data_IF_787674722544
#
_entry.id   IF_787674722544
#
_cell.length_a   1.000
_cell.length_b   1.000
_cell.length_c   1.000
_cell.angle_alpha   90.00
_cell.angle_beta   90.00
_cell.angle_gamma   90.00
#
_symmetry.space_group_name_H-M   'P 1'
#
loop_
_entity.id
_entity.type
_entity.pdbx_description
1 polymer ?
#
# COMPACT_ATOMS: atom_id res chain seq x y z
N UNK A 1 9.80 2.89 12.53
CA UNK A 1 8.95 4.20 12.41
C UNK A 1 10.03 5.63 12.69
N UNK A 2 9.53 6.24 11.77
CA UNK A 2 10.40 7.39 11.46
C UNK A 2 10.12 8.40 12.82
N UNK A 3 11.64 9.10 13.21
CA UNK A 3 11.55 10.32 14.36
C UNK A 3 10.33 10.93 14.05
N UNK A 4 9.61 11.61 13.04
CA UNK A 4 8.19 12.31 12.96
C UNK A 4 7.29 11.82 14.12
N UNK A 5 7.23 10.27 13.22
CA UNK A 5 5.92 9.86 13.51
C UNK A 5 6.45 9.77 15.16
N UNK A 6 7.61 9.06 15.85
CA UNK A 6 7.22 8.91 17.26
C UNK A 6 7.16 10.22 18.08
N UNK A 7 7.50 11.78 17.57
CA UNK A 7 7.38 12.65 18.04
C UNK A 7 6.24 13.29 18.31
N UNK A 8 5.04 12.71 16.65
CA UNK A 8 3.66 13.10 16.90
C UNK A 8 2.91 12.11 17.86
N UNK A 9 3.40 10.73 18.00
CA UNK A 9 2.64 9.89 18.68
C UNK A 9 2.68 9.98 20.49
N UNK A 10 3.70 10.75 20.79
CA UNK A 10 3.96 11.25 21.90
C UNK A 10 3.39 12.47 22.30
N UNK A 11 3.42 13.27 21.44
CA UNK A 11 2.58 14.72 21.72
C UNK A 11 1.03 14.61 21.48
N UNK A 12 0.33 13.70 20.87
CA UNK A 12 -1.00 13.52 20.86
C UNK A 12 -1.54 12.57 22.55
N UNK A 13 -0.70 11.71 22.73
CA UNK A 13 -0.98 11.36 23.47
C UNK A 13 -1.19 12.08 24.86
N UNK A 14 0.06 12.94 25.19
CA UNK A 14 -0.13 14.32 26.06
C UNK A 14 -1.26 14.78 26.20
N UNK A 15 -1.52 15.05 24.77
CA UNK A 15 -2.67 16.04 24.39
C UNK A 15 -3.97 15.27 24.56
N UNK A 16 -4.54 14.06 25.29
CA UNK A 16 -5.67 13.17 25.02
C UNK A 16 -6.49 13.20 23.77
N UNK A 17 -5.57 13.70 22.46
CA UNK A 17 -6.22 14.34 21.32
C UNK A 17 -7.94 13.23 21.09
N UNK A 18 -8.89 13.68 20.60
CA UNK A 18 -10.16 13.39 20.38
C UNK A 18 -10.49 13.44 19.08
N UNK A 19 -10.63 12.52 18.25
CA UNK A 19 -11.41 12.37 16.93
C UNK A 19 -12.97 12.24 17.04
N UNK A 20 -13.76 12.77 16.43
CA UNK A 20 -15.07 12.80 15.82
C UNK A 20 -15.66 12.20 14.92
N UNK A 21 -15.95 10.85 14.72
CA UNK A 21 -16.77 10.22 13.28
C UNK A 21 -17.31 11.73 12.70
N UNK A 22 -17.52 11.33 10.97
CA UNK A 22 -18.14 11.95 10.34
C UNK A 22 -18.24 11.92 9.13
N UNK A 23 -19.13 11.17 8.37
CA UNK A 23 -19.82 10.28 7.14
C UNK A 23 -18.83 9.19 7.72
N UNK A 24 -17.65 8.69 6.30
CA UNK A 24 -17.25 7.57 6.33
C UNK A 24 -15.67 7.93 6.72
N UNK A 25 -15.27 8.76 7.59
CA UNK A 25 -14.00 9.41 7.98
C UNK A 25 -14.32 10.00 9.70
N UNK A 26 -13.35 10.86 10.16
CA UNK A 26 -13.22 11.65 11.64
C UNK A 26 -12.34 13.08 11.26
N UNK A 27 -13.18 13.75 12.27
CA UNK A 27 -12.47 15.19 12.15
C UNK A 27 -12.06 14.74 13.73
N UNK A 28 -10.37 15.69 13.76
CA UNK A 28 -9.38 15.98 14.98
C UNK A 28 -8.82 17.18 14.63
N UNK A 29 -9.81 17.94 15.83
CA UNK A 29 -9.55 19.08 16.44
C UNK A 29 -8.04 19.52 17.19
N UNK A 30 -7.06 20.13 16.55
CA UNK A 30 -6.23 20.17 17.14
C UNK A 30 -5.46 21.49 17.26
N UNK A 31 -4.88 21.84 18.57
CA UNK A 31 -4.44 23.15 19.08
C UNK A 31 -2.76 23.09 18.05
N UNK A 32 -1.80 23.21 19.55
CA UNK A 32 -0.50 23.36 18.79
C UNK A 32 0.39 21.94 18.43
N UNK A 33 -0.90 21.34 17.47
CA UNK A 33 -0.17 19.92 17.46
C UNK A 33 -0.13 19.54 15.59
N UNK A 34 -0.72 21.05 15.15
CA UNK A 34 -1.04 20.81 13.90
C UNK A 34 0.15 21.24 12.72
N UNK A 35 1.06 21.44 13.24
CA UNK A 35 2.83 21.74 12.29
C UNK A 35 3.16 20.25 12.50
N UNK A 36 2.72 19.58 13.61
CA UNK A 36 3.77 18.33 13.28
C UNK A 36 2.13 16.78 12.65
N UNK A 37 1.49 17.19 12.71
CA UNK A 37 0.69 16.98 11.26
C UNK A 37 0.28 16.59 10.53
N UNK A 38 0.63 18.38 10.08
CA UNK A 38 0.88 18.18 8.43
C UNK A 38 2.61 17.95 8.28
N UNK A 39 3.41 18.03 9.59
CA UNK A 39 4.51 17.24 9.12
C UNK A 39 5.08 15.90 8.93
N UNK A 40 4.58 14.95 9.13
CA UNK A 40 3.72 13.30 9.50
C UNK A 40 2.83 13.14 7.92
N UNK A 41 2.23 14.28 7.74
CA UNK A 41 1.50 14.48 6.63
C UNK A 41 0.11 13.07 6.55
N UNK A 42 -0.20 13.34 8.06
CA UNK A 42 -2.01 12.60 8.13
C UNK A 42 -2.98 14.12 7.90
N UNK A 43 -4.25 13.24 6.70
CA UNK A 43 -5.06 14.04 6.94
C UNK A 43 -4.95 15.11 6.02
N UNK A 44 -6.35 15.95 5.98
CA UNK A 44 -6.29 17.28 5.04
C UNK A 44 -6.50 18.31 6.24
N UNK A 45 -6.41 19.44 6.28
CA UNK A 45 -6.77 20.45 6.97
C UNK A 45 -7.56 20.89 6.02
N UNK A 46 -9.16 21.03 6.99
CA UNK A 46 -10.14 21.93 6.83
C UNK A 46 -9.88 23.69 7.20
N UNK A 47 -10.24 24.37 6.21
CA UNK A 47 -10.01 26.13 6.37
C UNK A 47 -11.80 26.51 6.84
N UNK A 48 -11.75 27.02 8.30
CA UNK A 48 -12.12 27.59 8.93
C UNK A 48 -12.15 28.98 8.76
N UNK A 49 -13.49 29.61 8.80
CA UNK A 49 -13.24 31.01 8.61
C UNK A 49 -14.29 31.55 9.92
N UNK A 50 -13.94 30.98 11.45
CA UNK A 50 -13.91 31.30 12.71
C UNK A 50 -12.81 30.75 13.48
N UNK A 51 -12.50 31.70 14.72
CA UNK A 51 -11.82 30.88 15.97
C UNK A 51 -10.65 30.51 15.82
N UNK A 52 -9.42 31.91 15.53
CA UNK A 52 -8.35 31.84 15.44
C UNK A 52 -7.17 30.11 15.68
N UNK A 53 -7.99 29.80 17.00
CA UNK A 53 -7.30 29.15 18.30
C UNK A 53 -7.30 27.24 17.71
N UNK A 54 -8.20 26.73 16.67
CA UNK A 54 -8.26 25.50 16.78
C UNK A 54 -8.50 24.85 15.08
N UNK A 55 -7.48 24.41 14.30
CA UNK A 55 -7.17 23.85 13.47
C UNK A 55 -7.67 22.46 13.01
N UNK A 56 -8.21 22.24 12.22
CA UNK A 56 -9.32 20.83 11.94
C UNK A 56 -8.98 20.17 11.24
N UNK A 57 -8.56 18.75 10.87
CA UNK A 57 -8.31 17.67 10.11
C UNK A 57 -9.02 16.91 10.20
N UNK A 58 -9.51 16.48 8.45
CA UNK A 58 -10.27 15.71 7.80
C UNK A 58 -9.41 14.04 7.70
N UNK A 59 -9.41 13.10 8.57
CA UNK A 59 -8.59 12.03 8.09
C UNK A 59 -9.53 11.18 7.45
N UNK A 60 -9.09 10.52 6.47
CA UNK A 60 -9.80 8.99 6.06
C UNK A 60 -9.89 8.04 7.48
N UNK A 61 -10.73 6.77 6.93
CA UNK A 61 -11.06 6.04 7.92
C UNK A 61 -9.44 5.07 8.20
N UNK A 62 -8.59 4.81 6.61
CA UNK A 62 -7.64 4.07 7.13
C UNK A 62 -6.57 4.88 8.20
N UNK A 63 -6.69 6.31 7.89
CA UNK A 63 -5.72 7.24 8.69
C UNK A 63 -6.04 7.43 10.15
N UNK A 64 -7.20 7.35 10.25
CA UNK A 64 -7.72 7.86 11.54
C UNK A 64 -7.88 5.97 12.17
N UNK A 65 -8.17 4.94 11.46
CA UNK A 65 -7.79 4.08 12.26
C UNK A 65 -6.26 3.77 12.97
N UNK A 66 -5.28 3.98 12.10
CA UNK A 66 -4.24 3.40 12.03
C UNK A 66 -3.50 4.68 13.23
N UNK A 67 -4.09 6.22 13.57
CA UNK A 67 -4.08 6.31 15.02
C UNK A 67 -3.66 6.11 16.08
N UNK A 68 -5.33 5.58 15.79
CA UNK A 68 -6.19 4.98 16.90
C UNK A 68 -5.70 3.67 17.49
N UNK A 69 -5.73 2.52 16.51
CA UNK A 69 -5.19 1.08 16.85
C UNK A 69 -3.52 0.63 16.82
N UNK A 70 -2.84 1.30 15.89
CA UNK A 70 -1.42 1.43 15.69
C UNK A 70 -0.79 2.29 16.46
N UNK A 71 -0.84 3.98 16.70
CA UNK A 71 -0.32 4.12 16.72
C UNK A 71 -0.83 4.76 18.57
N UNK A 72 -1.65 4.46 18.74
CA UNK A 72 -2.63 4.77 20.50
C UNK A 72 -2.62 5.59 20.75
N UNK A 73 -2.61 6.36 20.06
CA UNK A 73 -2.92 8.25 20.37
C UNK A 73 -3.76 9.09 20.32
N UNK A 74 -5.08 8.55 19.34
CA UNK A 74 -6.46 9.51 19.80
C UNK A 74 -7.18 8.59 20.45
N UNK A 75 -8.38 9.24 20.59
CA UNK A 75 -9.55 8.36 21.04
C UNK A 75 -10.59 8.85 20.02
N UNK A 76 -11.82 7.92 19.96
CA UNK A 76 -12.53 8.59 18.69
C UNK A 76 -14.14 8.36 19.79
N UNK A 77 -14.51 9.16 19.40
CA UNK A 77 -16.26 9.78 19.82
C UNK A 77 -17.02 9.70 18.15
N UNK A 78 -18.08 9.36 19.16
CA UNK A 78 -19.26 8.94 18.18
C UNK A 78 -19.99 10.35 18.52
N UNK A 79 -21.06 11.04 17.14
CA UNK A 79 -21.88 11.98 17.02
C UNK A 79 -22.60 12.62 18.30
N UNK A 80 -22.92 11.18 19.68
CA UNK A 80 -23.68 11.38 20.55
C UNK A 80 -22.08 11.51 21.64
N UNK A 81 -21.57 12.04 21.76
CA UNK A 81 -19.73 11.88 22.62
C UNK A 81 -19.58 10.91 23.19
N UNK A 82 -20.24 9.48 22.89
CA UNK A 82 -19.47 7.96 23.15
C UNK A 82 -18.75 8.05 22.84
N UNK A 83 -17.54 7.52 23.55
CA UNK A 83 -16.12 6.79 23.01
C UNK A 83 -16.50 5.34 22.53
N UNK A 84 -16.17 5.52 21.12
CA UNK A 84 -16.46 4.09 20.48
C UNK A 84 -14.92 2.99 21.11
N UNK A 85 -15.60 2.16 20.92
CA UNK A 85 -14.82 0.49 21.16
C UNK A 85 -13.74 0.24 20.01
N UNK A 86 -12.70 -0.34 19.75
CA UNK A 86 -12.28 -1.01 18.37
C UNK A 86 -13.34 -1.86 17.75
N UNK A 87 -13.81 -2.92 18.72
CA UNK A 87 -14.82 -3.83 17.66
C UNK A 87 -16.13 -2.24 16.96
N UNK A 88 -16.19 -1.92 17.74
CA UNK A 88 -17.41 -0.61 17.28
C UNK A 88 -16.89 0.08 16.28
N UNK A 89 -15.61 0.48 16.05
CA UNK A 89 -15.10 1.34 15.11
C UNK A 89 -14.86 0.27 13.48
N UNK A 90 -14.02 -0.61 13.87
CA UNK A 90 -13.89 -2.11 13.26
C UNK A 90 -15.15 -2.39 12.15
N UNK A 91 -16.24 -2.33 12.75
CA UNK A 91 -17.87 -3.16 12.16
C UNK A 91 -18.06 -1.89 11.71
N UNK A 92 -17.95 -0.46 12.17
CA UNK A 92 -18.41 0.58 11.42
C UNK A 92 -17.47 0.88 9.98
N UNK A 93 -16.13 1.04 10.10
CA UNK A 93 -15.35 0.86 8.87
C UNK A 93 -15.95 0.04 7.82
N UNK A 94 -15.93 -1.39 8.23
CA UNK A 94 -16.44 -2.36 7.35
C UNK A 94 -17.58 -2.28 7.07
N UNK A 95 -18.34 -2.40 7.62
CA UNK A 95 -20.08 -1.89 6.90
C UNK A 95 -20.23 -0.55 5.84
N UNK A 96 -19.31 0.54 6.15
CA UNK A 96 -19.77 1.78 5.61
C UNK A 96 -18.51 2.03 4.25
N UNK A 97 -17.56 1.16 4.34
CA UNK A 97 -16.88 1.31 3.27
C UNK A 97 -16.09 -0.10 2.98
N UNK A 98 -16.51 -0.28 1.80
CA UNK A 98 -15.86 -1.57 0.98
C UNK A 98 -14.76 -1.14 0.25
N UNK A 99 -13.78 -1.35 0.47
CA UNK A 99 -13.26 -2.62 0.91
C UNK A 99 -11.80 -2.54 2.16
N UNK A 100 -12.42 -2.29 3.81
CA UNK A 100 -11.36 -1.67 4.56
C UNK A 100 -10.68 -2.51 4.99
N UNK A 101 -10.98 -3.88 5.64
CA UNK A 101 -9.93 -4.75 6.33
C UNK A 101 -8.50 -4.46 5.01
N UNK A 102 -8.73 -5.26 4.24
CA UNK A 102 -7.54 -5.32 2.87
C UNK A 102 -7.19 -4.06 2.71
N UNK A 103 -8.07 -2.36 2.81
CA UNK A 103 -6.93 -1.73 1.75
C UNK A 103 -6.26 -0.74 3.84
N UNK A 104 -7.17 -0.93 4.73
CA UNK A 104 -6.09 -1.00 6.23
C UNK A 104 -5.15 -1.27 6.45
N UNK A 105 -4.96 -2.85 5.95
CA UNK A 105 -3.83 -3.88 6.09
C UNK A 105 -2.40 -2.66 4.94
N UNK A 106 -2.82 -2.98 3.46
CA UNK A 106 -1.91 -2.03 2.40
C UNK A 106 -1.67 -0.97 3.33
N UNK A 107 -2.38 0.33 4.14
CA UNK A 107 -2.08 1.61 4.35
C UNK A 107 -1.02 0.97 5.80
N UNK A 108 -1.98 0.36 6.39
CA UNK A 108 -0.83 -0.19 7.61
C UNK A 108 0.49 -0.76 7.46
N UNK A 109 0.94 -1.29 6.41
CA UNK A 109 1.98 -1.62 5.60
C UNK A 109 3.16 -0.63 5.28
N UNK A 110 2.36 0.29 4.68
CA UNK A 110 3.25 1.42 3.98
C UNK A 110 3.76 2.08 4.90
N UNK A 111 2.81 2.31 5.86
CA UNK A 111 3.00 3.48 6.87
C UNK A 111 4.10 2.67 8.34
N UNK A 112 3.99 1.84 8.21
CA UNK A 112 5.04 1.10 9.18
C UNK A 112 6.73 1.26 8.29
N UNK A 113 6.63 0.77 6.88
CA UNK A 113 7.63 1.04 6.02
C UNK A 113 8.09 2.88 5.82
N UNK A 114 7.46 3.56 6.68
CA UNK A 114 7.90 5.04 7.06
C UNK A 114 7.37 5.44 5.29
N UNK A 115 6.63 5.11 4.40
CA UNK A 115 6.05 5.67 3.32
C UNK A 115 5.05 7.26 4.01
N UNK A 116 4.90 8.19 3.35
CA UNK A 116 3.77 9.03 3.68
C UNK A 116 2.64 7.99 2.51
N UNK A 117 1.53 7.87 2.63
CA UNK A 117 0.40 7.61 1.81
C UNK A 117 -0.48 8.37 1.73
N UNK A 118 -1.28 8.45 0.37
CA UNK A 118 -2.46 9.78 -0.01
C UNK A 118 -3.07 8.68 -0.74
N UNK A 119 -4.58 9.60 -0.70
CA UNK A 119 -5.43 9.27 -1.55
C UNK A 119 -4.78 8.71 -3.06
N UNK A 120 -4.58 7.76 -3.89
CA UNK A 120 -4.83 7.65 -5.29
C UNK A 120 -5.41 7.58 -6.14
N UNK A 121 -6.70 8.10 -5.47
CA UNK A 121 -7.90 8.61 -6.69
C UNK A 121 -7.62 9.09 -7.98
N UNK A 122 -6.87 10.57 -7.50
CA UNK A 122 -6.46 11.13 -8.80
C UNK A 122 -5.54 10.87 -9.89
N UNK A 123 -4.91 9.24 -9.69
CA UNK A 123 -4.27 8.91 -10.49
C UNK A 123 -4.94 7.52 -11.18
N UNK A 124 -5.94 7.30 -10.84
CA UNK A 124 -6.63 5.85 -11.16
C UNK A 124 -6.38 4.56 -10.09
N UNK A 125 -5.60 5.28 -8.40
CA UNK A 125 -4.81 4.10 -7.80
C UNK A 125 -5.53 4.42 -6.60
N UNK A 126 -5.44 3.38 -5.91
CA UNK A 126 -5.90 3.46 -4.36
C UNK A 126 -5.10 4.28 -3.31
N UNK A 127 -3.81 4.04 -3.65
CA UNK A 127 -3.18 5.08 -2.66
C UNK A 127 -1.75 5.50 -4.02
N UNK A 128 -0.94 6.56 -3.44
CA UNK A 128 -0.37 7.16 -3.57
C UNK A 128 1.19 7.03 -2.24
N UNK A 129 2.16 6.12 -2.49
CA UNK A 129 3.24 6.50 -1.61
C UNK A 129 4.51 7.84 -1.62
N UNK A 130 4.03 8.34 -0.89
CA UNK A 130 6.06 9.26 -1.59
C UNK A 130 6.82 9.01 -0.42
N UNK A 131 8.11 9.27 -0.51
CA UNK A 131 9.21 8.88 0.26
C UNK A 131 9.77 10.03 1.31
N UNK A 132 9.13 11.16 1.19
CA UNK A 132 9.01 12.54 1.93
C UNK A 132 7.79 13.11 1.90
N UNK A 133 7.34 14.63 2.40
CA UNK A 133 6.49 15.33 2.30
C UNK A 133 6.18 15.75 0.50
N UNK A 134 4.43 15.53 0.88
CA UNK A 134 4.39 15.48 -0.85
C UNK A 134 4.33 17.16 -1.18
N UNK A 135 4.83 17.94 0.05
CA UNK A 135 5.06 19.40 -0.45
C UNK A 135 6.37 19.66 -0.98
N UNK A 136 7.22 18.44 -1.00
CA UNK A 136 8.63 18.49 -1.26
C UNK A 136 9.00 17.80 -2.01
N UNK A 137 8.52 16.31 -2.76
CA UNK A 137 8.68 15.50 -3.34
C UNK A 137 7.25 14.69 -4.45
N UNK A 138 7.57 14.40 -5.47
CA UNK A 138 6.13 13.65 -6.13
C UNK A 138 6.42 12.07 -5.20
N UNK A 139 4.70 11.62 -5.58
CA UNK A 139 5.35 9.83 -5.34
C UNK A 139 5.85 9.42 -6.33
N UNK A 140 6.31 8.65 -5.29
CA UNK A 140 6.72 7.22 -6.41
C UNK A 140 6.05 6.01 -6.81
N UNK A 141 5.35 5.76 -5.78
CA UNK A 141 4.13 4.69 -6.26
C UNK A 141 2.80 5.30 -6.68
N UNK A 142 2.22 4.74 -7.81
CA UNK A 142 1.16 4.21 -7.42
C UNK A 142 0.94 3.05 -6.91
N UNK A 143 -0.41 3.30 -5.98
CA UNK A 143 -0.34 1.61 -5.54
C UNK A 143 -1.65 1.31 -5.68
N UNK A 144 -1.60 0.00 -5.85
CA UNK A 144 -2.76 -0.89 -6.40
C UNK A 144 -3.42 -2.32 -5.24
N UNK A 145 -3.98 -2.35 -4.45
CA UNK A 145 -4.87 -3.49 -3.68
C UNK A 145 -5.62 -4.28 -4.28
N UNK A 146 -4.79 -5.63 -3.69
CA UNK A 146 -5.82 -6.85 -4.64
C UNK A 146 -5.77 -7.89 -3.29
N UNK A 147 -7.16 -7.75 -3.13
CA UNK A 147 -7.58 -8.83 -2.24
C UNK A 147 -7.36 -10.53 -2.46
N UNK A 148 -6.85 -11.30 -2.32
CA UNK A 148 -6.46 -12.62 -2.95
C UNK A 148 -6.98 -13.43 -1.63
N UNK A 149 -8.16 -14.22 -2.00
CA UNK A 149 -8.46 -15.65 -1.14
C UNK A 149 -10.27 -15.83 -0.91
N UNK A 150 -10.27 -16.89 -0.79
CA UNK A 150 -11.73 -16.86 -0.24
C UNK A 150 -12.58 -15.88 0.51
N UNK A 151 -12.36 -15.60 1.20
CA UNK A 151 -12.98 -14.54 2.36
C UNK A 151 -13.00 -13.42 2.28
N UNK A 152 -12.68 -12.86 0.76
CA UNK A 152 -12.94 -11.17 0.15
C UNK A 152 -13.77 -11.76 -0.26
N UNK A 153 -14.49 -12.99 -0.99
CA UNK A 153 -15.57 -13.13 -1.79
C UNK A 153 -15.32 -12.44 -3.23
N UNK A 154 -16.53 -11.99 -3.54
CA UNK A 154 -16.44 -10.87 -4.53
C UNK A 154 -15.72 -9.44 -4.59
N UNK A 155 -14.63 -9.05 -3.85
CA UNK A 155 -13.89 -8.10 -3.94
C UNK A 155 -12.54 -8.71 -4.15
N UNK A 156 -12.50 -9.58 -4.59
CA UNK A 156 -11.45 -10.52 -5.33
C UNK A 156 -11.68 -10.00 -6.98
N UNK A 157 -10.51 -9.73 -7.83
CA UNK A 157 -11.28 -9.50 -9.40
C UNK A 157 -10.45 -8.42 -9.60
N UNK A 158 -9.84 -7.07 -8.84
CA UNK A 158 -8.85 -6.56 -9.86
C UNK A 158 -7.67 -7.11 -10.30
N UNK A 159 -7.20 -6.26 -11.35
CA UNK A 159 -6.15 -7.02 -12.44
C UNK A 159 -5.81 -8.63 -12.64
N UNK A 160 -6.76 -8.85 -12.89
CA UNK A 160 -7.23 -10.38 -13.28
C UNK A 160 -7.27 -10.60 -14.61
N UNK A 161 -7.21 -9.81 -15.35
CA UNK A 161 -6.71 -9.81 -16.78
C UNK A 161 -5.92 -8.65 -17.33
N UNK A 162 -5.17 -8.77 -18.40
CA UNK A 162 -4.63 -7.69 -19.30
C UNK A 162 -4.14 -6.95 -19.33
N UNK A 163 -6.01 -6.66 -19.62
CA UNK A 163 -6.07 -4.94 -20.02
C UNK A 163 -6.56 -4.31 -18.90
N UNK A 164 -7.31 -4.51 -17.94
CA UNK A 164 -7.03 -3.97 -16.47
C UNK A 164 -5.31 -3.64 -16.13
N UNK A 165 -4.20 -4.68 -16.02
CA UNK A 165 -2.68 -4.34 -15.91
C UNK A 165 -2.63 -3.50 -16.57
N UNK A 166 -2.85 -3.23 -17.92
CA UNK A 166 -2.44 -2.66 -19.30
C UNK A 166 -2.99 -1.27 -18.66
N UNK A 167 -3.88 -1.03 -18.42
CA UNK A 167 -4.34 0.57 -18.46
C UNK A 167 -3.63 0.85 -16.60
N UNK A 168 -3.59 -0.17 -16.17
CA UNK A 168 -3.31 0.86 -14.46
C UNK A 168 -1.49 1.12 -14.78
N UNK A 169 -0.71 0.08 -15.91
CA UNK A 169 0.56 0.50 -16.15
C UNK A 169 0.52 2.16 -17.02
N UNK A 170 -0.14 2.28 -18.11
CA UNK A 170 -0.75 3.25 -18.60
C UNK A 170 -1.09 4.51 -17.75
N UNK A 171 -1.95 4.43 -16.98
CA UNK A 171 -2.53 5.23 -15.87
C UNK A 171 -0.96 6.02 -15.16
N UNK A 172 -0.26 4.86 -14.11
CA UNK A 172 0.56 5.05 -13.68
C UNK A 172 1.74 5.58 -14.29
N UNK A 173 2.57 5.33 -15.44
CA UNK A 173 3.05 5.76 -16.54
C UNK A 173 3.11 6.99 -16.78
N UNK A 174 1.78 7.66 -17.33
CA UNK A 174 1.75 8.51 -17.78
C UNK A 174 2.19 10.28 -16.79
N UNK A 175 1.78 9.59 -15.84
CA UNK A 175 2.36 10.27 -14.44
C UNK A 175 3.56 10.29 -13.82
N UNK A 176 4.55 9.49 -14.56
CA UNK A 176 6.03 8.92 -14.02
C UNK A 176 5.55 8.24 -12.64
N UNK A 177 5.06 7.45 -12.24
CA UNK A 177 4.81 6.83 -11.34
C UNK A 177 4.86 5.60 -11.61
N UNK A 178 5.75 4.51 -10.65
CA UNK A 178 6.29 3.21 -10.69
C UNK A 178 4.42 2.19 -9.90
N UNK A 179 3.87 1.24 -10.85
CA UNK A 179 3.22 0.84 -10.38
C UNK A 179 3.44 -0.13 -9.11
N UNK A 180 3.13 0.24 -7.98
CA UNK A 180 2.77 -1.48 -6.77
C UNK A 180 1.89 -1.85 -6.88
N UNK A 181 1.46 -3.10 -6.80
CA UNK A 181 0.86 -4.00 -6.28
C UNK A 181 0.82 -4.36 -5.11
N UNK A 182 -0.45 -4.18 -4.35
CA UNK A 182 -0.25 -4.66 -2.93
C UNK A 182 -1.11 -6.11 -2.66
N UNK A 183 -0.54 -7.34 -2.60
CA UNK A 183 -1.42 -7.93 -2.74
C UNK A 183 -1.79 -8.93 -1.41
N UNK A 184 -2.85 -8.63 -0.86
CA UNK A 184 -3.33 -8.92 0.70
C UNK A 184 -3.73 -9.91 0.36
N UNK A 185 -3.39 -11.39 0.75
CA UNK A 185 -3.54 -12.53 1.40
C UNK A 185 -4.14 -12.97 3.19
N UNK A 186 -5.04 -13.96 3.16
CA UNK A 186 -5.63 -14.33 4.31
C UNK A 186 -5.53 -16.02 4.69
N UNK A 187 -5.35 -16.26 5.49
CA UNK A 187 -4.85 -17.45 6.05
C UNK A 187 -6.55 -17.76 6.73
N UNK A 188 -7.09 -16.71 7.29
CA UNK A 188 -8.28 -17.07 8.09
C UNK A 188 -9.66 -16.48 6.98
N UNK A 189 -10.66 -17.21 7.37
CA UNK A 189 -11.83 -17.31 7.03
C UNK A 189 -12.64 -15.85 7.33
N UNK A 190 -12.32 -15.55 8.26
CA UNK A 190 -13.67 -14.52 8.69
C UNK A 190 -12.27 -12.75 9.35
N UNK A 191 -13.34 -11.90 8.19
CA UNK A 191 -12.64 -10.44 8.52
C UNK A 191 -13.65 -9.92 9.32
N UNK A 192 -14.57 -10.44 10.61
CA UNK A 192 -15.04 -9.87 10.97
C UNK A 192 -15.02 -8.97 12.09
N UNK A 193 -13.70 -9.37 12.71
CA UNK A 193 -12.69 -8.87 13.89
C UNK A 193 -11.70 -8.51 13.41
N UNK A 194 -11.05 -7.25 14.48
CA UNK A 194 -9.66 -6.55 14.10
C UNK A 194 -8.48 -7.72 14.60
N UNK A 195 -8.59 -8.64 14.90
CA UNK A 195 -7.87 -9.59 14.90
C UNK A 195 -7.30 -10.22 13.67
N UNK A 196 -8.08 -10.27 12.51
CA UNK A 196 -7.50 -10.37 11.59
C UNK A 196 -6.78 -10.23 10.42
N UNK A 197 -5.87 -8.90 11.32
CA UNK A 197 -5.31 -8.10 10.90
C UNK A 197 -3.56 -8.94 11.09
N UNK A 198 -3.64 -9.08 12.09
CA UNK A 198 -2.11 -10.44 12.30
C UNK A 198 -2.16 -11.55 11.63
N UNK A 199 -3.19 -11.94 10.63
CA UNK A 199 -3.30 -13.33 9.51
C UNK A 199 -3.24 -12.92 8.13
N UNK A 200 -3.13 -11.17 7.91
CA UNK A 200 -3.47 -11.00 6.81
C UNK A 200 -1.92 -10.49 6.70
N UNK A 201 -1.62 -10.94 4.89
CA UNK A 201 0.18 -11.25 4.77
C UNK A 201 -0.04 -10.22 3.55
N UNK A 202 0.91 -9.34 3.43
CA UNK A 202 0.89 -8.83 2.37
C UNK A 202 2.04 -8.82 1.10
N UNK A 203 2.25 -9.03 -0.10
CA UNK A 203 2.81 -9.51 -0.83
C UNK A 203 2.95 -8.47 -2.05
N UNK A 204 4.33 -7.69 -2.02
CA UNK A 204 4.59 -6.81 -2.87
C UNK A 204 5.01 -6.83 -3.82
N UNK A 205 4.67 -6.36 -5.28
CA UNK A 205 4.94 -6.65 -6.83
C UNK A 205 5.17 -5.25 -7.24
N UNK A 206 6.33 -5.03 -7.85
CA UNK A 206 6.39 -3.04 -8.89
C UNK A 206 6.59 -3.94 -10.13
N UNK A 207 6.09 -3.61 -10.83
CA UNK A 207 5.51 -3.97 -12.17
C UNK A 207 5.64 -2.79 -12.83
N UNK A 208 6.72 -2.53 -14.01
CA UNK A 208 7.35 -1.49 -14.48
C UNK A 208 7.21 -2.35 -15.92
N UNK A 209 7.14 -1.26 -17.22
CA UNK A 209 7.13 -1.43 -18.69
C UNK A 209 8.45 -1.96 -18.86
N UNK A 210 8.24 -3.53 -19.38
CA UNK A 210 9.55 -4.08 -20.15
C UNK A 210 9.59 -3.22 -21.21
N UNK A 211 11.23 -3.12 -21.68
CA UNK A 211 11.92 -2.08 -22.03
C UNK A 211 12.70 -3.11 -22.66
N UNK A 212 12.70 -3.22 -24.40
CA UNK A 212 13.78 -4.09 -24.72
C UNK A 212 15.34 -3.69 -25.36
N UNK A 213 15.57 -2.16 -25.01
CA UNK A 213 16.65 -1.81 -24.98
C UNK A 213 17.45 -2.58 -23.41
N UNK A 214 16.97 -1.91 -22.42
CA UNK A 214 17.37 -2.33 -21.18
C UNK A 214 17.84 -3.57 -20.59
N UNK A 215 17.04 -4.72 -21.74
CA UNK A 215 17.84 -6.26 -21.56
C UNK A 215 18.17 -6.58 -22.44
N UNK A 216 19.27 -5.77 -23.52
CA UNK A 216 19.97 -6.28 -24.20
C UNK A 216 21.32 -5.55 -23.46
N UNK A 217 21.12 -3.98 -23.44
CA UNK A 217 22.80 -4.01 -22.10
C UNK A 217 22.48 -4.62 -20.81
N UNK A 218 22.15 -4.53 -20.02
CA UNK A 218 22.06 -6.02 -19.47
C UNK A 218 22.15 -7.08 -19.53
N UNK A 219 22.66 -7.78 -21.01
CA UNK A 219 23.23 -8.96 -21.18
C UNK A 219 24.81 -8.78 -21.25
N UNK A 220 24.99 -7.28 -22.28
CA UNK A 220 26.73 -6.83 -22.30
C UNK A 220 27.37 -6.53 -21.31
N UNK A 221 27.19 -6.18 -19.70
CA UNK A 221 27.59 -5.94 -18.70
C UNK A 221 27.26 -6.95 -17.63
N UNK A 222 28.69 -8.32 -17.46
CA UNK A 222 28.64 -8.89 -16.41
C UNK A 222 28.76 -8.64 -15.20
N UNK A 223 28.12 -8.33 -13.95
CA UNK A 223 29.08 -7.32 -12.79
C UNK A 223 29.70 -8.24 -12.57
N UNK A 224 31.15 -8.00 -12.11
CA UNK A 224 32.25 -9.19 -11.28
C UNK A 224 32.21 -9.41 -10.34
N UNK A 225 31.10 -9.57 -9.70
CA UNK A 225 30.52 -10.49 -8.47
C UNK A 225 29.93 -11.76 -8.61
N UNK A 226 29.52 -12.17 -9.89
CA UNK A 226 29.18 -13.64 -10.11
C UNK A 226 30.54 -14.62 -10.05
N UNK A 227 31.55 -14.33 -10.45
CA UNK A 227 32.90 -14.77 -10.56
C UNK A 227 34.08 -15.17 -9.61
N UNK A 228 33.27 -14.10 -8.28
CA UNK A 228 34.07 -14.99 -7.27
C UNK A 228 32.57 -16.27 -6.07
N UNK A 229 31.77 -16.58 -6.70
CA UNK A 229 31.40 -17.26 -5.90
C UNK A 229 31.11 -19.04 -6.81
N UNK A 230 31.63 -19.07 -8.59
CA UNK A 230 31.95 -19.58 -9.15
C UNK A 230 33.11 -20.61 -8.80
N UNK A 231 33.95 -20.01 -7.84
CA UNK A 231 35.46 -21.08 -7.47
C UNK A 231 35.41 -21.49 -6.57
N UNK A 232 34.20 -21.50 -5.94
CA UNK A 232 33.84 -22.44 -4.67
C UNK A 232 32.81 -23.58 -4.62
N UNK A 233 32.89 -24.16 -5.66
CA UNK A 233 31.61 -25.42 -5.65
C UNK A 233 32.34 -27.00 -6.41
N UNK A 234 33.58 -26.65 -6.74
CA UNK A 234 34.15 -27.65 -7.55
C UNK A 234 34.82 -28.65 -6.94
N UNK A 235 34.12 -28.75 -5.87
CA UNK A 235 34.23 -29.98 -4.78
C UNK A 235 33.20 -30.83 -4.53
N UNK A 236 32.31 -31.74 -5.13
CA UNK A 236 31.57 -32.79 -4.62
C UNK A 236 31.28 -32.89 -6.24
N UNK A 237 31.52 -34.49 -5.87
CA UNK A 237 30.93 -35.35 -6.57
C UNK A 237 29.04 -35.97 -7.03
N UNK A 238 28.69 -35.49 -7.81
CA UNK A 238 27.24 -36.22 -7.78
C UNK A 238 26.31 -35.60 -8.91
N UNK A 239 25.94 -36.11 -10.22
CA UNK A 239 24.53 -36.12 -11.26
C UNK A 239 24.89 -35.66 -11.87
N UNK A 240 25.35 -35.52 -13.12
CA UNK A 240 24.66 -34.75 -14.64
C UNK A 240 23.39 -34.75 -14.93
N UNK A 241 23.08 -33.32 -14.53
CA UNK A 241 21.75 -33.36 -15.36
C UNK A 241 21.66 -32.74 -16.78
N UNK A 242 21.38 -33.25 -17.80
CA UNK A 242 22.06 -32.37 -19.08
C UNK A 242 20.87 -31.49 -18.89
N UNK A 243 21.92 -29.73 -19.51
CA UNK A 243 20.89 -28.76 -19.84
C UNK A 243 20.72 -28.66 -21.11
N UNK A 244 20.92 -29.58 -21.90
CA UNK A 244 20.62 -29.44 -23.38
C UNK A 244 19.76 -30.24 -23.81
N UNK A 245 18.51 -30.32 -23.32
CA UNK A 245 17.36 -30.62 -23.96
C UNK A 245 15.71 -30.10 -23.80
N UNK A 246 16.16 -28.82 -22.79
CA UNK A 246 15.83 -28.21 -22.92
C UNK A 246 15.41 -26.29 -23.60
N UNK A 247 16.23 -26.56 -24.47
CA UNK A 247 16.92 -25.39 -25.28
C UNK A 247 16.22 -25.68 -26.69
N UNK A 248 16.10 -26.61 -27.40
CA UNK A 248 15.55 -27.06 -28.51
C UNK A 248 13.80 -27.38 -29.06
N UNK A 249 12.96 -26.99 -27.64
CA UNK A 249 11.52 -27.32 -27.63
C UNK A 249 11.03 -25.97 -27.31
N UNK A 250 11.66 -24.31 -27.32
CA UNK A 250 11.17 -23.07 -27.43
C UNK A 250 11.22 -22.72 -28.54
N UNK A 251 11.80 -23.01 -29.77
CA UNK A 251 12.10 -22.57 -31.21
C UNK A 251 10.93 -23.08 -31.94
N UNK A 252 10.23 -24.10 -31.59
CA UNK A 252 9.10 -24.51 -32.39
C UNK A 252 7.92 -23.67 -31.98
N UNK A 253 7.67 -23.45 -30.21
CA UNK A 253 6.61 -22.51 -30.37
C UNK A 253 6.50 -21.04 -30.51
N UNK A 254 7.48 -20.18 -30.54
CA UNK A 254 8.00 -18.79 -31.48
C UNK A 254 6.94 -18.68 -32.78
N UNK A 255 7.24 -20.35 -33.80
CA UNK A 255 6.71 -19.46 -34.95
C UNK A 255 5.20 -20.06 -35.32
N UNK A 256 4.41 -20.31 -34.28
CA UNK A 256 3.59 -20.87 -34.39
C UNK A 256 2.10 -19.90 -33.98
N UNK A 257 2.55 -18.51 -33.25
CA UNK A 257 1.69 -17.25 -33.06
C UNK A 257 1.09 -16.59 -34.12
N UNK A 258 1.65 -16.54 -35.40
CA UNK A 258 1.00 -16.04 -36.49
C UNK A 258 0.06 -17.06 -37.52
N UNK A 259 -1.17 -17.06 -36.82
CA UNK A 259 -2.85 -17.57 -38.01
C UNK A 259 -3.68 -17.82 -36.76
N UNK A 260 -4.17 -16.39 -36.51
CA UNK A 260 -5.87 -16.89 -36.80
C UNK A 260 -6.98 -15.51 -37.05
N UNK A 261 -7.61 -15.74 -38.10
CA UNK A 261 -8.15 -14.90 -38.35
C UNK A 261 -9.55 -14.82 -38.09
N UNK A 262 -10.82 -14.11 -38.08
CA UNK A 262 -11.75 -13.65 -37.09
C UNK A 262 -11.81 -13.63 -35.52
#
# INVERSE_FOLDING_TARGET
MSRIIADLQASLRDSEAVAMLSGDGAILAVHDLAVLLNRAAFGRHIENAGEEKRQWFQLGPEEMFFLYHTLKCITVQSANKKQMGEAELWDLFTSTSEPFPEMYKAYQHLRLKNWVVKSGLQYGADFVAYRHHPALVHSEFAVIVVPEGEAFGGRCGRLQVWSDLLCALRASGSVAKTLLVLTISTKACDLTSSDCLCQLIVHERTITRWIPQQCRELRDNPSREEASTEKQEDTREGIVFSYWGVILSFTIISVLAYKLKF
#
